data_IF_060108117023
#
_entry.id   IF_060108117023
#
_cell.length_a   1.000
_cell.length_b   1.000
_cell.length_c   1.000
_cell.angle_alpha   90.00
_cell.angle_beta   90.00
_cell.angle_gamma   90.00
#
_symmetry.space_group_name_H-M   'P 1'
#
loop_
_entity.id
_entity.type
_entity.pdbx_description
1 polymer ?
#
# COMPACT_ATOMS: atom_id res chain seq x y z
N UNK A 1 -32.24 -18.65 -10.97
CA UNK A 1 -31.16 -18.93 -10.43
C UNK A 1 -30.53 -17.53 -10.77
N UNK A 2 -30.07 -16.39 -10.64
CA UNK A 2 -29.33 -15.47 -11.07
C UNK A 2 -27.54 -16.21 -10.65
N UNK A 3 -26.80 -16.90 -11.69
CA UNK A 3 -25.90 -16.86 -11.60
C UNK A 3 -24.52 -16.10 -10.52
N UNK A 4 -23.68 -16.51 -9.88
CA UNK A 4 -23.42 -15.52 -9.02
C UNK A 4 -22.59 -14.65 -9.67
N UNK A 5 -22.52 -13.00 -9.48
CA UNK A 5 -21.64 -11.87 -10.54
C UNK A 5 -20.49 -12.36 -10.04
N UNK A 6 -19.75 -12.96 -10.96
CA UNK A 6 -18.28 -12.81 -10.87
C UNK A 6 -17.77 -11.77 -10.48
N UNK A 7 -16.76 -11.75 -9.64
CA UNK A 7 -15.74 -10.92 -9.76
C UNK A 7 -14.94 -10.94 -11.47
N UNK A 8 -15.47 -9.59 -11.73
CA UNK A 8 -15.07 -9.26 -13.03
C UNK A 8 -13.12 -9.15 -13.24
N UNK A 9 -12.93 -10.08 -14.16
CA UNK A 9 -11.29 -9.06 -14.12
C UNK A 9 -11.53 -7.79 -14.70
N UNK A 10 -10.89 -7.14 -13.58
CA UNK A 10 -10.85 -5.46 -13.74
C UNK A 10 -9.64 -4.93 -14.87
N UNK A 11 -10.02 -4.23 -15.50
CA UNK A 11 -8.76 -3.52 -16.38
C UNK A 11 -8.12 -2.66 -15.63
N UNK A 12 -6.77 -2.27 -16.13
CA UNK A 12 -5.73 -1.45 -15.67
C UNK A 12 -6.04 -0.37 -16.74
N UNK A 13 -5.00 0.95 -16.77
CA UNK A 13 -4.55 1.33 -15.65
C UNK A 13 -4.59 2.74 -15.34
N UNK A 14 -4.10 3.52 -13.96
CA UNK A 14 -3.89 4.98 -14.23
C UNK A 14 -3.82 5.84 -13.27
N UNK A 15 -2.92 5.21 -12.35
CA UNK A 15 -2.22 6.59 -11.41
C UNK A 15 -1.13 5.80 -10.44
N UNK A 16 0.18 6.57 -10.93
CA UNK A 16 1.21 6.51 -9.86
C UNK A 16 1.43 7.08 -8.14
N UNK A 17 1.24 6.20 -7.64
CA UNK A 17 1.19 6.82 -6.17
C UNK A 17 2.86 6.87 -5.60
N UNK A 18 3.27 7.52 -5.13
CA UNK A 18 4.65 7.97 -4.60
C UNK A 18 5.27 6.64 -4.20
N UNK A 19 6.11 6.02 -4.69
CA UNK A 19 6.67 4.88 -5.19
C UNK A 19 7.63 3.60 -4.66
N UNK A 20 8.23 4.27 -3.67
CA UNK A 20 8.96 3.43 -3.25
C UNK A 20 9.00 2.49 -2.02
N UNK A 21 8.31 2.60 -0.95
CA UNK A 21 8.16 2.04 0.37
C UNK A 21 6.39 1.23 0.31
N UNK A 22 5.71 1.04 0.05
CA UNK A 22 4.68 0.48 -0.05
C UNK A 22 4.66 -0.44 -1.46
N UNK A 23 5.54 0.15 -2.55
CA UNK A 23 5.41 -0.91 -3.57
C UNK A 23 6.58 -2.23 -3.33
N UNK A 24 8.00 -2.20 -2.33
CA UNK A 24 8.49 -3.07 -1.85
C UNK A 24 7.72 -3.72 -0.86
N UNK A 25 6.81 -3.71 0.23
CA UNK A 25 6.50 -4.03 0.77
C UNK A 25 5.36 -5.21 -0.34
N UNK A 26 4.39 -4.80 -0.93
CA UNK A 26 3.53 -5.70 -1.51
C UNK A 26 4.56 -6.54 -2.30
N UNK A 27 5.51 -6.13 -3.26
CA UNK A 27 6.74 -7.01 -3.25
C UNK A 27 7.05 -8.22 -2.70
N UNK A 28 7.75 -7.69 -1.45
CA UNK A 28 7.93 -8.74 -0.19
C UNK A 28 7.27 -9.74 -0.40
N UNK A 29 5.63 -9.30 0.32
CA UNK A 29 4.49 -10.34 0.37
C UNK A 29 4.02 -11.12 -0.94
N UNK A 30 3.97 -10.56 -2.15
CA UNK A 30 4.04 -11.63 -3.22
C UNK A 30 4.89 -12.32 -3.34
N UNK A 31 6.30 -12.24 -2.94
CA UNK A 31 7.49 -12.82 -2.71
C UNK A 31 7.17 -13.96 -1.42
N UNK A 32 7.17 -13.96 -0.99
CA UNK A 32 6.39 -14.36 -0.02
C UNK A 32 5.65 -15.59 0.15
N UNK A 33 4.70 -14.77 -0.53
CA UNK A 33 3.45 -15.40 -1.30
C UNK A 33 3.66 -16.98 -1.89
N UNK A 34 4.66 -16.43 -3.14
CA UNK A 34 5.10 -17.49 -3.86
C UNK A 34 5.48 -18.82 -3.02
N UNK A 35 6.73 -17.97 -2.10
CA UNK A 35 7.49 -19.30 -1.00
C UNK A 35 6.09 -20.39 -0.39
N UNK A 36 5.01 -19.93 0.02
CA UNK A 36 4.00 -20.62 1.08
C UNK A 36 2.91 -21.11 0.23
N UNK A 37 2.83 -20.54 -1.04
CA UNK A 37 1.48 -21.45 -1.70
C UNK A 37 2.14 -22.43 -2.53
N UNK A 38 3.56 -22.35 -2.96
CA UNK A 38 4.21 -23.18 -3.79
C UNK A 38 4.11 -24.66 -3.14
N UNK A 39 4.13 -24.54 -1.61
CA UNK A 39 4.34 -26.22 -0.87
C UNK A 39 2.87 -26.38 -0.72
N UNK A 40 1.81 -25.90 -1.14
CA UNK A 40 0.50 -26.38 -0.37
C UNK A 40 -0.22 -26.51 -1.98
N UNK A 41 -0.10 -25.74 -2.54
CA UNK A 41 -1.19 -25.97 -4.04
C UNK A 41 -0.27 -27.01 -4.88
N UNK A 42 0.90 -27.47 -4.69
CA UNK A 42 1.66 -27.91 -5.73
C UNK A 42 2.25 -27.96 -7.08
N UNK A 43 1.67 -26.25 -7.47
CA UNK A 43 1.81 -25.50 -8.80
C UNK A 43 2.94 -24.27 -8.57
N UNK A 44 3.81 -24.25 -9.53
CA UNK A 44 4.22 -23.03 -9.47
C UNK A 44 3.36 -21.62 -9.58
N UNK A 45 3.36 -21.25 -8.50
CA UNK A 45 2.40 -19.43 -8.60
C UNK A 45 3.41 -18.36 -8.51
N UNK A 46 3.16 -17.27 -9.34
CA UNK A 46 3.59 -16.09 -9.72
C UNK A 46 2.81 -14.87 -8.91
N UNK A 47 2.53 -14.72 -7.75
CA UNK A 47 1.42 -13.76 -7.53
C UNK A 47 2.18 -12.22 -7.73
N UNK A 48 0.78 -11.43 -8.60
CA UNK A 48 1.00 -10.16 -8.93
C UNK A 48 0.25 -9.37 -8.09
N UNK A 49 1.03 -8.72 -7.35
CA UNK A 49 0.35 -7.50 -6.50
C UNK A 49 -0.32 -6.29 -7.42
N UNK A 50 -2.20 -6.35 -7.55
CA UNK A 50 -3.19 -5.12 -7.91
C UNK A 50 -2.53 -3.88 -7.39
N UNK A 51 -3.11 -2.65 -7.93
CA UNK A 51 -2.75 -1.41 -7.23
C UNK A 51 -3.77 -1.70 -6.45
N UNK A 52 -3.46 -1.29 -5.20
CA UNK A 52 -4.24 -0.93 -3.78
C UNK A 52 -5.32 0.27 -3.96
N UNK A 53 -6.83 -0.70 -3.63
CA UNK A 53 -7.79 0.61 -3.71
C UNK A 53 -8.72 0.55 -2.04
N UNK A 54 -9.14 1.50 -2.15
CA UNK A 54 -10.77 1.81 -0.93
C UNK A 54 -11.60 1.40 -1.40
N UNK A 55 -11.98 0.04 -0.77
CA UNK A 55 -13.64 -0.69 -0.55
C UNK A 55 -14.35 0.11 -0.77
N UNK A 56 -14.61 0.49 -2.42
CA UNK A 56 -16.49 1.25 -2.31
C UNK A 56 -17.95 0.16 -1.78
N UNK A 57 -18.75 0.97 -1.36
CA UNK A 57 -20.03 0.44 -1.43
C UNK A 57 -20.50 -0.60 -1.95
N UNK A 58 -20.22 -0.71 -3.51
CA UNK A 58 -20.79 -1.63 -4.58
C UNK A 58 -19.96 -2.54 -4.36
N UNK A 59 -18.79 -2.83 -3.96
CA UNK A 59 -17.97 -4.03 -3.40
C UNK A 59 -18.56 -4.72 -2.44
N UNK A 60 -18.78 -4.17 -1.64
CA UNK A 60 -19.07 -4.72 -0.13
C UNK A 60 -20.08 -5.98 -0.30
N UNK A 61 -21.05 -6.34 -1.39
CA UNK A 61 -22.14 -7.35 -1.63
C UNK A 61 -20.79 -8.21 -2.18
N UNK A 62 -20.49 -8.11 -3.32
CA UNK A 62 -19.60 -9.38 -3.71
C UNK A 62 -18.53 -10.18 -2.99
N UNK A 63 -17.98 -8.73 -2.16
CA UNK A 63 -16.77 -9.13 -1.03
C UNK A 63 -17.49 -10.07 0.06
N UNK A 64 -18.79 -10.05 0.54
CA UNK A 64 -19.48 -10.53 1.83
C UNK A 64 -19.96 -12.28 1.40
N UNK A 65 -20.03 -12.10 -0.02
CA UNK A 65 -20.60 -13.45 -0.53
C UNK A 65 -19.41 -13.92 -0.98
N UNK A 66 -17.85 -13.61 -0.66
CA UNK A 66 -16.95 -14.50 -1.13
C UNK A 66 -17.11 -15.50 0.14
N UNK A 67 -16.43 -16.41 -0.68
CA UNK A 67 -16.77 -18.05 0.14
C UNK A 67 -15.93 -17.69 1.15
N UNK A 68 -14.85 -17.44 1.05
CA UNK A 68 -13.78 -17.42 2.32
C UNK A 68 -13.58 -15.83 2.71
N UNK A 69 -13.98 -16.02 3.67
CA UNK A 69 -13.79 -14.59 4.32
C UNK A 69 -12.97 -14.92 6.00
N UNK A 70 -12.19 -14.74 6.39
CA UNK A 70 -11.31 -14.88 7.55
C UNK A 70 -10.93 -13.40 8.28
N UNK A 71 -10.83 -13.26 9.09
CA UNK A 71 -10.57 -12.10 10.38
C UNK A 71 -9.44 -12.56 10.77
N UNK A 72 -8.56 -11.58 11.05
CA UNK A 72 -7.11 -11.94 11.70
C UNK A 72 -6.68 -10.67 12.40
N UNK A 73 -6.29 -10.49 14.04
CA UNK A 73 -5.66 -9.54 14.73
C UNK A 73 -4.20 -9.68 13.96
N UNK A 74 -4.00 -8.66 13.76
CA UNK A 74 -2.28 -8.15 13.27
C UNK A 74 -1.44 -7.46 13.91
N UNK A 75 -0.32 -6.99 14.10
CA UNK A 75 0.44 -5.74 14.76
C UNK A 75 -0.14 -4.37 14.26
N UNK A 76 -0.76 -4.17 13.09
CA UNK A 76 -0.63 -3.35 12.59
C UNK A 76 -1.84 -2.94 12.52
N UNK A 77 -2.97 -3.38 13.02
CA UNK A 77 -4.08 -3.56 12.89
C UNK A 77 -5.29 -4.74 13.03
N UNK A 78 -6.54 -4.75 12.32
CA UNK A 78 -7.13 -5.99 11.81
C UNK A 78 -7.35 -6.08 10.24
N UNK A 79 -6.92 -7.69 10.20
CA UNK A 79 -6.65 -8.47 8.75
C UNK A 79 -7.94 -8.79 8.36
N UNK A 80 -8.85 -8.78 6.70
CA UNK A 80 -9.54 -9.68 6.59
C UNK A 80 -8.58 -10.57 5.39
N UNK A 81 -8.84 -11.62 4.94
CA UNK A 81 -8.75 -12.08 3.77
C UNK A 81 -9.49 -12.77 2.98
N UNK A 82 -9.77 -12.35 1.69
CA UNK A 82 -11.20 -12.85 1.09
C UNK A 82 -10.71 -13.47 0.17
N UNK A 83 -11.21 -14.76 -0.20
CA UNK A 83 -11.09 -15.23 -1.38
C UNK A 83 -12.71 -15.73 -1.89
N UNK A 84 -12.57 -15.27 -3.37
CA UNK A 84 -13.94 -15.84 -4.16
C UNK A 84 -13.83 -17.28 -4.09
N UNK A 85 -15.31 -17.77 -4.87
CA UNK A 85 -15.95 -19.11 -4.96
C UNK A 85 -14.76 -19.73 -5.74
N UNK A 86 -14.38 -18.79 -7.18
CA UNK A 86 -13.52 -19.41 -8.39
C UNK A 86 -12.48 -19.81 -7.74
N UNK A 87 -11.90 -18.55 -7.23
CA UNK A 87 -10.66 -18.68 -6.81
C UNK A 87 -10.21 -19.85 -5.76
N UNK A 88 -11.26 -20.31 -4.69
CA UNK A 88 -11.05 -21.13 -3.90
C UNK A 88 -11.20 -22.09 -4.22
N UNK A 89 -12.46 -22.56 -5.39
CA UNK A 89 -12.29 -23.90 -6.22
C UNK A 89 -10.56 -24.37 -7.03
N UNK A 90 -9.94 -23.44 -7.89
CA UNK A 90 -9.06 -23.50 -8.40
C UNK A 90 -7.60 -23.43 -7.02
N UNK A 91 -7.49 -22.71 -6.33
CA UNK A 91 -6.70 -23.45 -4.54
C UNK A 91 -6.95 -24.43 -4.63
N UNK A 92 -8.45 -24.49 -4.39
CA UNK A 92 -8.71 -26.51 -3.80
C UNK A 92 -8.42 -27.34 -4.86
N UNK A 93 -8.46 -27.27 -5.86
CA UNK A 93 -8.13 -28.43 -7.73
C UNK A 93 -7.06 -28.18 -7.21
N UNK A 94 -5.83 -26.84 -7.67
CA UNK A 94 -4.18 -27.22 -7.49
C UNK A 94 -4.08 -27.93 -6.08
N UNK A 95 -4.13 -27.28 -5.32
CA UNK A 95 -4.01 -28.79 -3.81
C UNK A 95 -4.41 -30.00 -3.81
N UNK A 96 -5.10 -30.47 -4.66
CA UNK A 96 -5.93 -31.81 -4.55
C UNK A 96 -5.29 -32.58 -5.97
N UNK A 97 -4.48 -31.56 -6.56
CA UNK A 97 -3.90 -32.58 -7.79
C UNK A 97 -5.23 -32.67 -9.16
N UNK A 98 -6.39 -31.83 -8.65
CA UNK A 98 -6.94 -31.89 -10.09
C UNK A 98 -7.32 -30.83 -10.74
N UNK A 99 -6.58 -31.03 -11.82
CA UNK A 99 -6.17 -29.75 -12.75
C UNK A 99 -7.01 -28.82 -13.37
N UNK A 100 -8.84 -29.13 -13.04
CA UNK A 100 -9.64 -29.27 -14.11
C UNK A 100 -9.70 -27.64 -13.66
N UNK A 101 -10.42 -26.73 -14.48
CA UNK A 101 -10.89 -25.63 -14.09
C UNK A 101 -12.18 -25.46 -13.18
N UNK A 102 -12.22 -24.19 -12.49
CA UNK A 102 -13.71 -23.89 -11.77
C UNK A 102 -14.67 -24.01 -12.03
N UNK A 103 -15.42 -25.62 -11.15
CA UNK A 103 -16.43 -25.93 -12.08
C UNK A 103 -17.99 -25.31 -11.81
N UNK A 104 -17.66 -24.12 -11.41
CA UNK A 104 -18.91 -23.29 -10.69
C UNK A 104 -19.89 -23.46 -10.13
N UNK A 105 -20.47 -22.89 -9.07
CA UNK A 105 -21.25 -23.29 -8.02
C UNK A 105 -20.98 -23.19 -6.69
N UNK A 106 -21.47 -23.85 -5.60
CA UNK A 106 -21.19 -23.63 -4.17
C UNK A 106 -19.71 -24.17 -3.89
N UNK A 107 -18.79 -24.08 -3.10
CA UNK A 107 -17.49 -24.96 -2.47
C UNK A 107 -18.35 -26.28 -1.94
N UNK A 108 -17.79 -27.27 -2.25
CA UNK A 108 -17.58 -28.56 -1.39
C UNK A 108 -17.26 -28.30 -0.15
N UNK A 109 -17.74 -28.99 1.10
CA UNK A 109 -17.08 -29.00 1.95
C UNK A 109 -15.38 -29.27 2.38
N UNK A 110 -15.48 -30.03 1.22
CA UNK A 110 -13.59 -30.15 1.36
C UNK A 110 -12.65 -29.46 0.45
N UNK A 111 -13.39 -28.94 -0.70
CA UNK A 111 -12.92 -27.83 -1.28
C UNK A 111 -12.85 -26.03 -0.33
N UNK A 112 -13.61 -26.27 0.77
CA UNK A 112 -14.06 -25.00 1.44
C UNK A 112 -12.79 -24.92 2.76
N UNK A 113 -12.71 -26.46 3.16
CA UNK A 113 -11.42 -26.60 4.25
C UNK A 113 -10.33 -26.32 3.26
N UNK A 114 -9.85 -26.61 2.92
CA UNK A 114 -8.43 -26.54 1.89
C UNK A 114 -8.42 -25.36 1.32
N UNK A 115 -9.22 -24.70 0.77
CA UNK A 115 -9.58 -23.12 0.77
C UNK A 115 -8.89 -22.37 1.90
N UNK A 116 -9.78 -22.33 2.81
CA UNK A 116 -9.74 -22.04 4.29
C UNK A 116 -7.93 -22.61 5.08
N UNK A 117 -7.40 -23.63 4.39
CA UNK A 117 -6.04 -23.64 5.03
C UNK A 117 -4.96 -23.20 3.83
N UNK A 118 -5.25 -23.16 2.59
CA UNK A 118 -4.12 -21.94 1.56
C UNK A 118 -4.07 -20.54 2.38
N UNK A 119 -5.73 -20.04 2.56
CA UNK A 119 -5.40 -18.94 3.55
C UNK A 119 -4.64 -18.62 4.57
N UNK A 120 -4.93 -19.68 5.46
CA UNK A 120 -4.11 -20.16 6.65
C UNK A 120 -2.24 -20.41 6.68
N UNK A 121 -2.12 -20.54 5.47
CA UNK A 121 -0.69 -20.99 5.03
C UNK A 121 0.28 -20.14 4.35
N UNK A 122 -0.96 -18.90 3.50
CA UNK A 122 -0.66 -17.65 2.95
C UNK A 122 -0.16 -16.83 4.27
N UNK A 123 -0.56 -16.74 5.30
CA UNK A 123 -0.67 -15.76 6.64
C UNK A 123 0.86 -15.37 6.98
N UNK A 124 2.18 -15.66 6.83
CA UNK A 124 3.17 -16.08 7.03
C UNK A 124 3.81 -15.02 6.00
N UNK A 125 3.18 -14.95 4.73
CA UNK A 125 4.22 -14.06 3.70
C UNK A 125 3.13 -13.08 3.90
N UNK A 126 2.20 -12.51 4.92
CA UNK A 126 1.17 -10.87 4.56
C UNK A 126 1.92 -10.05 6.00
N UNK A 127 3.14 -10.89 7.01
CA UNK A 127 3.77 -10.15 7.67
C UNK A 127 4.25 -8.56 7.18
N UNK A 128 5.51 -8.38 6.13
CA UNK A 128 5.46 -7.17 5.27
C UNK A 128 4.30 -6.17 5.33
N UNK A 129 2.99 -6.29 5.43
CA UNK A 129 1.97 -5.31 5.43
C UNK A 129 1.07 -5.81 6.95
N UNK A 130 1.17 -6.41 7.69
CA UNK A 130 0.63 -6.51 8.76
C UNK A 130 1.07 -6.69 10.08
N UNK A 131 2.27 -6.76 10.16
CA UNK A 131 3.36 -7.36 11.37
C UNK A 131 3.18 -8.54 11.62
N UNK A 132 3.40 -9.22 12.74
CA UNK A 132 2.79 -10.13 13.04
C UNK A 132 1.57 -10.99 13.41
N UNK A 133 0.83 -12.20 13.16
CA UNK A 133 -0.79 -12.27 13.18
C UNK A 133 -0.28 -12.85 14.74
N UNK A 134 -1.79 -12.33 15.61
CA UNK A 134 -1.74 -13.10 16.78
C UNK A 134 -2.73 -13.96 16.97
N UNK A 135 -3.60 -14.12 16.23
CA UNK A 135 -5.19 -14.84 16.21
C UNK A 135 -6.00 -14.43 14.71
N UNK A 136 -6.86 -15.52 15.35
CA UNK A 136 -8.19 -15.12 14.66
C UNK A 136 -9.28 -13.72 14.97
N UNK A 137 -9.61 -12.89 14.34
CA UNK A 137 -10.71 -11.65 14.73
C UNK A 137 -11.95 -11.87 13.89
N UNK A 138 -13.07 -11.54 14.64
CA UNK A 138 -14.22 -11.15 13.63
C UNK A 138 -14.12 -9.80 13.02
N UNK A 139 -13.39 -9.99 11.94
CA UNK A 139 -13.63 -8.80 10.71
C UNK A 139 -13.71 -9.26 9.46
N UNK A 140 -15.28 -8.70 9.23
CA UNK A 140 -15.87 -8.50 7.76
C UNK A 140 -15.35 -6.77 6.98
N UNK A 141 -14.79 -7.23 6.07
CA UNK A 141 -14.56 -6.27 4.90
C UNK A 141 -15.74 -4.74 5.17
N UNK A 142 -15.32 -3.87 5.21
CA UNK A 142 -16.30 -2.63 5.48
C UNK A 142 -15.96 -1.56 4.35
N UNK A 143 -16.76 -0.74 3.99
CA UNK A 143 -16.29 0.69 3.38
C UNK A 143 -15.51 1.09 3.41
N UNK A 144 -14.57 1.69 2.72
CA UNK A 144 -13.30 2.47 2.79
C UNK A 144 -12.32 1.31 3.44
N UNK A 145 -12.53 0.87 3.75
CA UNK A 145 -11.06 -0.36 4.07
C UNK A 145 -10.43 -0.57 2.81
N UNK A 146 -8.76 0.00 3.45
CA UNK A 146 -7.63 -0.57 2.28
C UNK A 146 -7.98 -1.80 1.74
N UNK A 147 -7.67 -2.01 0.45
CA UNK A 147 -7.94 -3.62 -0.28
C UNK A 147 -6.86 -3.91 -1.19
N UNK A 148 -6.21 -4.66 -0.78
CA UNK A 148 -5.23 -5.42 -1.37
C UNK A 148 -5.16 -6.54 -2.61
N UNK A 149 -5.04 -6.82 -3.73
CA UNK A 149 -5.76 -8.14 -4.12
C UNK A 149 -4.20 -9.08 -4.88
N UNK A 150 -4.00 -10.00 -4.86
CA UNK A 150 -3.00 -10.56 -4.90
C UNK A 150 -3.54 -11.72 -6.71
N UNK A 151 -3.18 -11.39 -7.39
CA UNK A 151 -3.67 -12.28 -9.00
C UNK A 151 -2.91 -13.58 -8.70
N UNK A 152 -2.86 -15.15 -8.31
CA UNK A 152 -1.75 -16.11 -8.05
C UNK A 152 -2.11 -16.35 -9.74
N UNK A 153 -1.17 -16.09 -10.24
CA UNK A 153 -0.66 -16.18 -12.00
C UNK A 153 0.02 -18.02 -11.51
N UNK A 154 -0.10 -18.74 -12.69
CA UNK A 154 -0.82 -19.15 -13.59
C UNK A 154 -2.63 -20.05 -13.11
N UNK A 155 -2.91 -19.80 -12.36
CA UNK A 155 -4.39 -20.53 -11.81
C UNK A 155 -5.02 -19.20 -12.47
N UNK A 156 -5.78 -19.61 -13.17
CA UNK A 156 -6.66 -18.68 -13.66
C UNK A 156 -7.84 -18.07 -13.22
N UNK A 157 -7.80 -16.84 -12.90
CA UNK A 157 -8.70 -16.75 -12.01
C UNK A 157 -8.90 -16.62 -10.61
N UNK A 158 -7.84 -17.29 -10.11
CA UNK A 158 -7.48 -17.23 -9.01
C UNK A 158 -7.15 -15.71 -8.15
N UNK A 159 -7.36 -15.15 -7.09
CA UNK A 159 -6.79 -14.03 -6.65
C UNK A 159 -7.05 -14.17 -4.97
N UNK A 160 -5.86 -13.76 -4.31
CA UNK A 160 -6.18 -13.80 -2.61
C UNK A 160 -6.47 -11.63 -2.33
N UNK A 161 -7.82 -11.66 -1.87
CA UNK A 161 -7.50 -10.33 -1.93
C UNK A 161 -7.24 -9.99 0.16
N UNK A 162 -6.28 -9.05 0.28
CA UNK A 162 -6.21 -8.59 2.00
C UNK A 162 -6.92 -7.06 2.01
N UNK A 163 -7.77 -7.41 2.81
CA UNK A 163 -8.56 -5.76 3.89
C UNK A 163 -7.44 -5.42 4.58
N UNK A 164 -7.33 -4.45 4.77
CA UNK A 164 -6.50 -3.73 5.95
C UNK A 164 -7.15 -2.77 6.45
N UNK A 165 -7.35 -3.01 7.60
CA UNK A 165 -8.54 -2.13 8.69
C UNK A 165 -7.13 -1.43 9.52
N UNK A 166 -6.57 -0.14 9.32
CA UNK A 166 -5.54 -0.18 11.05
C UNK A 166 -6.34 -0.40 11.59
N UNK A 167 -5.63 -0.79 12.90
CA UNK A 167 -6.18 -0.82 14.43
C UNK A 167 -7.32 0.45 14.71
N UNK A 168 -8.23 0.26 15.17
CA UNK A 168 -9.12 1.22 15.80
C UNK A 168 -7.81 1.91 16.73
N UNK A 169 -7.46 2.90 16.51
CA UNK A 169 -6.34 4.02 17.58
C UNK A 169 -7.22 3.81 18.67
N UNK A 170 -6.44 3.00 19.42
CA UNK A 170 -6.86 3.22 21.43
C UNK A 170 -6.53 4.78 20.88
N UNK A 171 -7.37 5.64 21.59
CA UNK A 171 -6.98 6.77 21.67
C UNK A 171 -5.62 6.71 22.46
N UNK A 172 -4.34 6.75 22.12
CA UNK A 172 -2.93 6.94 22.97
C UNK A 172 -3.79 8.32 23.64
N UNK A 173 -2.36 8.55 24.43
CA UNK A 173 -2.33 9.42 25.90
C UNK A 173 -2.19 10.84 24.73
N UNK A 174 -3.35 11.81 24.67
CA UNK A 174 -3.23 13.16 23.58
C UNK A 174 -1.48 13.59 23.33
N UNK A 175 -1.07 13.44 22.25
CA UNK A 175 0.01 13.54 21.92
C UNK A 175 0.49 15.37 22.33
N UNK A 176 1.04 15.53 23.40
CA UNK A 176 0.48 17.42 23.95
C UNK A 176 1.68 17.50 22.66
N UNK A 177 1.40 19.20 22.38
CA UNK A 177 2.39 19.63 21.51
C UNK A 177 3.61 20.04 22.04
N UNK A 178 3.93 19.75 24.08
CA UNK A 178 5.09 19.78 24.48
C UNK A 178 5.51 18.76 24.58
N UNK A 179 4.84 17.48 24.34
CA UNK A 179 5.75 16.18 24.07
C UNK A 179 6.34 16.10 22.99
N UNK A 180 5.87 17.15 21.29
CA UNK A 180 6.61 17.31 20.38
C UNK A 180 7.40 18.07 20.39
N UNK A 181 8.00 19.44 21.34
CA UNK A 181 8.57 20.12 21.61
C UNK A 181 10.11 19.78 20.83
N UNK A 182 10.67 18.64 21.69
CA UNK A 182 12.32 17.86 21.67
C UNK A 182 12.36 17.24 20.45
N UNK A 183 11.53 16.87 19.72
CA UNK A 183 11.48 15.91 18.06
C UNK A 183 12.73 16.78 17.31
N UNK A 184 13.53 16.34 17.11
CA UNK A 184 14.03 16.81 15.94
C UNK A 184 14.11 17.18 14.44
N UNK A 185 13.79 18.35 14.23
CA UNK A 185 13.18 18.72 12.61
C UNK A 185 14.20 18.58 11.41
N UNK A 186 14.61 18.07 10.62
CA UNK A 186 15.28 18.52 9.31
C UNK A 186 14.85 20.00 8.81
N UNK A 187 15.67 21.19 8.93
CA UNK A 187 15.20 22.15 8.31
C UNK A 187 16.32 22.40 7.08
N UNK A 188 15.48 22.73 6.07
CA UNK A 188 16.55 22.98 4.70
C UNK A 188 15.73 24.56 3.89
N UNK A 189 16.86 25.48 3.32
CA UNK A 189 16.41 26.87 3.02
C UNK A 189 17.07 26.16 1.39
N UNK A 190 15.94 26.55 0.29
CA UNK A 190 15.76 26.61 -0.85
C UNK A 190 15.82 27.81 -1.34
N UNK A 191 17.36 28.32 -1.80
CA UNK A 191 17.69 29.52 -2.23
C UNK A 191 17.06 29.44 -3.58
N UNK A 192 16.88 28.95 -4.63
CA UNK A 192 16.43 28.75 -6.15
C UNK A 192 15.85 27.84 -6.49
N UNK A 193 15.19 27.57 -7.55
CA UNK A 193 14.55 26.59 -8.55
C UNK A 193 14.80 27.14 -9.67
N UNK A 194 15.20 26.08 -10.87
CA UNK A 194 14.90 25.85 -12.13
C UNK A 194 15.13 24.21 -12.77
N UNK A 195 14.39 24.65 -14.07
CA UNK A 195 14.75 23.50 -14.80
C UNK A 195 15.38 23.28 -16.00
N UNK A 196 15.80 21.77 -15.75
CA UNK A 196 17.24 21.57 -17.19
C UNK A 196 16.68 20.09 -17.70
N UNK A 197 17.07 20.08 -18.97
CA UNK A 197 16.99 18.62 -19.69
C UNK A 197 17.51 18.14 -18.98
N UNK A 198 17.46 16.26 -19.11
CA UNK A 198 18.12 15.30 -19.00
C UNK A 198 19.45 15.54 -19.72
N UNK A 199 19.46 15.66 -20.91
CA UNK A 199 20.97 15.42 -21.54
C UNK A 199 21.70 16.71 -21.22
N UNK A 200 21.01 18.04 -20.43
CA UNK A 200 22.02 18.82 -20.31
C UNK A 200 22.71 18.51 -19.24
N UNK A 201 22.11 17.90 -18.30
CA UNK A 201 22.37 17.67 -16.56
C UNK A 201 23.73 16.81 -16.68
N UNK A 202 23.63 15.70 -17.59
CA UNK A 202 24.17 14.56 -18.11
C UNK A 202 26.12 15.29 -18.45
N UNK A 203 25.90 16.63 -18.89
CA UNK A 203 26.93 16.82 -19.99
C UNK A 203 27.72 17.96 -18.74
N UNK A 204 27.03 17.86 -17.48
CA UNK A 204 27.52 19.48 -16.81
C UNK A 204 28.90 19.06 -16.76
N UNK A 205 29.76 20.04 -16.92
CA UNK A 205 31.21 20.43 -16.47
C UNK A 205 31.52 21.21 -15.24
N UNK A 206 32.63 21.50 -14.31
CA UNK A 206 32.84 22.13 -13.36
C UNK A 206 33.37 23.52 -14.47
N UNK A 207 32.25 24.89 -13.66
CA UNK A 207 32.75 25.91 -14.56
C UNK A 207 31.66 26.24 -15.37
N UNK A 208 30.54 25.36 -15.52
CA UNK A 208 29.32 25.69 -16.45
C UNK A 208 28.38 26.56 -15.30
N UNK A 209 27.27 27.48 -16.17
CA UNK A 209 26.65 28.19 -15.62
C UNK A 209 24.84 27.92 -15.79
N UNK A 210 24.53 27.74 -14.52
CA UNK A 210 22.68 27.08 -14.48
C UNK A 210 22.25 28.40 -14.04
N UNK A 211 21.47 28.73 -15.40
CA UNK A 211 20.23 30.11 -15.40
C UNK A 211 19.05 29.31 -14.46
N UNK A 212 18.77 30.06 -13.33
CA UNK A 212 17.34 29.49 -12.42
C UNK A 212 15.97 30.31 -12.97
N UNK A 213 14.98 29.87 -12.57
CA UNK A 213 13.81 30.55 -12.54
C UNK A 213 13.95 31.78 -11.34
N UNK A 214 14.54 31.41 -10.45
CA UNK A 214 14.43 32.56 -9.04
C UNK A 214 15.18 33.65 -9.71
N UNK A 215 14.37 34.97 -9.40
CA UNK A 215 15.22 36.22 -9.69
C UNK A 215 16.07 36.70 -8.24
N UNK A 216 17.13 37.51 -8.49
CA UNK A 216 17.62 37.75 -7.77
C UNK A 216 17.00 38.97 -6.91
N UNK A 217 16.60 38.83 -5.09
CA UNK A 217 15.67 39.42 -4.39
C UNK A 217 14.12 38.61 -4.14
N UNK A 218 14.60 37.55 -4.79
CA UNK A 218 13.04 36.93 -4.55
C UNK A 218 13.35 35.87 -2.99
N UNK A 219 11.87 35.97 -2.88
CA UNK A 219 11.73 35.31 -1.14
C UNK A 219 12.28 33.93 -1.19
N UNK A 220 13.28 33.04 -0.42
CA UNK A 220 13.95 32.28 -0.36
C UNK A 220 12.81 31.17 0.50
N UNK A 221 13.00 30.07 0.37
CA UNK A 221 11.81 28.93 1.30
C UNK A 221 12.53 27.89 2.02
N UNK A 222 11.99 28.12 3.40
CA UNK A 222 11.95 27.74 4.55
C UNK A 222 11.84 25.93 4.09
N UNK A 223 12.34 24.94 4.33
CA UNK A 223 11.63 23.77 4.62
C UNK A 223 11.28 22.72 5.54
N UNK A 224 10.76 22.39 6.21
CA UNK A 224 10.48 21.33 7.38
C UNK A 224 10.04 20.31 7.25
N UNK A 225 11.17 19.72 7.09
CA UNK A 225 10.69 17.84 6.91
C UNK A 225 10.56 17.84 5.66
N UNK A 226 10.94 18.77 4.77
CA UNK A 226 10.88 18.68 3.23
C UNK A 226 9.69 19.12 2.91
N UNK A 227 9.13 19.96 3.61
CA UNK A 227 7.74 20.56 2.94
C UNK A 227 7.90 22.06 3.23
N UNK A 228 7.29 22.73 2.17
CA UNK A 228 7.93 24.34 2.05
C UNK A 228 6.54 24.99 3.36
N UNK A 229 7.29 25.48 4.09
CA UNK A 229 7.08 26.06 5.73
C UNK A 229 6.62 27.83 5.86
N UNK A 230 7.55 28.25 5.04
CA UNK A 230 7.99 29.70 5.51
C UNK A 230 8.31 30.33 4.17
N UNK A 231 8.50 31.40 3.67
CA UNK A 231 9.28 32.23 2.94
C UNK A 231 9.41 33.34 3.54
N UNK A 232 11.05 34.06 3.13
CA UNK A 232 12.00 34.70 3.60
C UNK A 232 13.19 34.90 2.97
N UNK A 233 14.07 35.86 4.03
CA UNK A 233 14.90 36.53 2.65
C UNK A 233 16.27 35.78 3.33
N UNK A 234 17.17 34.97 2.36
CA UNK A 234 18.27 34.13 3.02
C UNK A 234 19.77 35.57 2.89
N UNK A 235 20.47 35.42 3.61
CA UNK A 235 21.74 36.10 4.04
C UNK A 235 22.55 36.03 4.97
N UNK A 236 23.02 36.68 5.41
CA UNK A 236 24.32 36.35 6.31
C UNK A 236 23.94 37.18 7.76
N UNK A 237 24.36 36.40 8.79
CA UNK A 237 24.63 36.97 10.47
C UNK A 237 25.26 36.55 11.34
N UNK A 238 26.34 37.33 11.69
CA UNK A 238 27.16 37.20 12.29
C UNK A 238 27.91 36.29 11.61
N UNK A 239 28.79 36.86 10.21
CA UNK A 239 29.21 35.68 9.48
C UNK A 239 28.63 34.54 9.04
N UNK A 240 27.55 34.18 9.94
CA UNK A 240 27.10 32.40 8.93
C UNK A 240 26.15 33.24 8.45
N UNK A 241 25.73 32.23 7.31
CA UNK A 241 24.26 31.87 6.50
C UNK A 241 23.34 31.96 7.49
N UNK A 242 21.98 33.05 7.08
CA UNK A 242 21.15 32.48 8.14
C UNK A 242 19.76 33.06 6.98
N UNK A 243 18.22 32.73 7.23
CA UNK A 243 16.94 32.62 7.04
C UNK A 243 16.28 33.77 8.13
N UNK A 244 15.71 34.65 7.18
CA UNK A 244 14.47 35.85 8.35
C UNK A 244 13.52 35.34 7.56
N UNK A 245 12.83 34.78 8.32
CA UNK A 245 11.57 33.95 8.26
C UNK A 245 10.46 35.79 8.01
N UNK A 246 9.59 36.06 6.90
CA UNK A 246 8.93 36.99 6.21
C UNK A 246 7.54 36.95 6.22
N UNK A 247 6.89 35.67 6.26
CA UNK A 247 5.72 34.83 6.71
C UNK A 247 5.17 33.29 6.53
N UNK A 248 4.56 32.83 6.52
CA UNK A 248 3.77 31.17 6.77
C UNK A 248 3.52 31.02 5.14
N UNK A 249 4.29 29.91 4.54
CA UNK A 249 3.26 29.78 3.36
C UNK A 249 2.63 28.24 3.40
N UNK A 250 1.16 28.81 3.73
CA UNK A 250 -0.21 28.21 4.24
C UNK A 250 -0.06 26.79 4.18
N UNK A 251 -0.07 26.05 5.72
CA UNK A 251 -1.39 25.48 6.08
C UNK A 251 -2.40 25.53 7.11
N UNK A 252 -3.24 26.36 7.26
CA UNK A 252 -3.55 26.32 8.71
C UNK A 252 -4.11 25.38 8.71
N UNK A 253 -3.41 24.84 10.18
CA UNK A 253 -3.83 23.88 11.02
C UNK A 253 -5.05 24.33 11.67
N UNK A 254 -6.51 24.17 11.26
CA UNK A 254 -7.49 24.29 12.11
C UNK A 254 -7.75 22.71 13.36
#
# INVERSE_FOLDING_TARGET
MRAPARIKPWPAPGRRLAANASAMLLAQAAHGLTAHLRGLLHVEIAPRALEPRLIEPAWLEPLLDACVVQGWRAEYGEVATVLDAASAQACAGAALGAADAAHGGPLSPLEREVACAVVKGALPALRPLCGEIRGSADVAPAAGDLFVEFALGPLPAASLALVLRPAPMLPGPPLDVESLAEVPMTLSVELARGGIALGELAGLGVGDVLVLDTQVGDDAVLKVGGESAFAGEAGVKGGRAAFAVRGALGRKVE
#
